data_IF_382284436767
#
_entry.id   IF_382284436767
#
_cell.length_a   1.000
_cell.length_b   1.000
_cell.length_c   1.000
_cell.angle_alpha   90.00
_cell.angle_beta   90.00
_cell.angle_gamma   90.00
#
_symmetry.space_group_name_H-M   'P 1'
#
loop_
_entity.id
_entity.type
_entity.pdbx_description
1 polymer ?
#
# COMPACT_ATOMS: atom_id res chain seq x y z
N UNK A 1 60.41 -6.64 5.63
CA UNK A 1 59.59 -5.05 4.13
C UNK A 1 58.69 -6.06 3.48
N UNK A 2 57.60 -5.30 3.20
CA UNK A 2 56.68 -5.22 3.12
C UNK A 2 55.67 -4.82 3.64
N UNK A 3 55.03 -3.72 4.30
CA UNK A 3 53.86 -3.09 4.58
C UNK A 3 52.73 -3.23 3.15
N UNK A 4 52.14 -3.83 3.44
CA UNK A 4 51.01 -4.32 2.29
C UNK A 4 49.80 -3.48 3.09
N UNK A 5 49.27 -2.44 2.69
CA UNK A 5 48.20 -1.34 3.07
C UNK A 5 46.95 -2.18 3.12
N UNK A 6 45.90 -2.04 4.37
CA UNK A 6 44.40 -2.08 4.15
C UNK A 6 43.82 -1.07 4.01
N UNK A 7 43.58 -1.05 2.19
CA UNK A 7 43.17 0.02 1.46
C UNK A 7 41.71 0.21 1.13
N UNK A 8 41.24 1.49 1.37
CA UNK A 8 40.36 1.66 0.70
C UNK A 8 38.68 1.10 0.95
N UNK A 9 38.83 -0.09 0.54
CA UNK A 9 37.11 -0.16 0.37
C UNK A 9 36.39 -0.60 1.80
N UNK A 10 37.29 -0.56 3.15
CA UNK A 10 36.54 -0.99 3.98
C UNK A 10 35.55 0.19 4.23
N UNK A 11 36.39 1.81 4.18
CA UNK A 11 36.21 2.71 4.85
C UNK A 11 34.34 3.07 3.96
N UNK A 12 34.75 2.60 2.54
CA UNK A 12 33.27 3.04 1.40
C UNK A 12 31.89 1.98 1.98
N UNK A 13 32.55 1.20 3.11
CA UNK A 13 31.26 0.24 3.45
C UNK A 13 30.49 0.97 4.96
N UNK A 14 31.32 1.63 5.56
CA UNK A 14 31.01 1.98 6.47
C UNK A 14 29.97 3.28 6.48
N UNK A 15 30.54 3.82 5.31
CA UNK A 15 29.43 5.05 5.08
C UNK A 15 27.71 4.71 4.67
N UNK A 16 27.85 3.59 4.05
CA UNK A 16 26.48 3.20 3.82
C UNK A 16 25.54 2.99 4.39
N UNK A 17 25.42 2.85 5.50
CA UNK A 17 25.08 2.38 7.18
C UNK A 17 24.65 3.29 8.24
N UNK A 18 25.11 4.45 7.99
CA UNK A 18 24.80 5.80 8.28
C UNK A 18 23.64 6.27 8.40
N UNK A 19 22.31 5.97 9.47
CA UNK A 19 21.18 6.58 9.77
C UNK A 19 20.94 7.87 9.30
N UNK A 20 20.32 8.62 8.24
CA UNK A 20 20.12 10.41 8.00
C UNK A 20 19.93 10.77 9.56
N UNK A 21 20.71 11.53 10.26
CA UNK A 21 20.33 12.13 11.05
C UNK A 21 19.27 13.48 10.99
N UNK A 22 18.40 12.67 11.76
CA UNK A 22 17.07 14.03 11.78
C UNK A 22 17.91 15.59 12.43
N UNK A 23 17.90 16.59 11.60
CA UNK A 23 18.51 17.80 12.43
C UNK A 23 17.49 18.95 12.31
N UNK A 24 16.54 19.44 13.17
CA UNK A 24 15.95 20.40 13.20
C UNK A 24 16.85 21.76 12.18
N UNK A 25 16.09 22.53 11.51
CA UNK A 25 16.36 23.61 10.49
C UNK A 25 15.75 24.86 10.85
N UNK A 26 16.47 25.72 11.00
CA UNK A 26 15.39 27.07 10.82
C UNK A 26 14.97 27.00 9.48
N UNK A 27 14.05 27.94 9.38
CA UNK A 27 13.42 28.73 8.09
C UNK A 27 14.64 29.74 7.31
N UNK A 28 15.65 29.96 7.83
CA UNK A 28 16.73 30.88 7.38
C UNK A 28 17.75 30.06 6.85
N UNK A 29 17.99 28.91 7.28
CA UNK A 29 18.87 27.80 6.97
C UNK A 29 18.43 27.11 5.99
N UNK A 30 17.08 26.70 6.24
CA UNK A 30 16.76 26.21 4.88
C UNK A 30 16.62 26.76 3.52
N UNK A 31 16.47 28.15 3.47
CA UNK A 31 16.35 28.82 2.81
C UNK A 31 17.97 29.15 2.46
N UNK A 32 18.85 29.44 2.99
CA UNK A 32 20.45 29.53 2.78
C UNK A 32 20.42 28.21 1.96
N UNK A 33 20.46 27.15 2.34
CA UNK A 33 20.51 25.79 1.28
C UNK A 33 20.02 25.64 0.37
N UNK A 34 18.62 25.95 -0.21
CA UNK A 34 17.67 26.02 -1.18
C UNK A 34 18.33 27.17 -2.04
N UNK A 35 19.04 28.16 -1.64
CA UNK A 35 19.71 29.23 -2.54
C UNK A 35 20.82 29.09 -2.92
N UNK A 36 21.79 28.35 -2.40
CA UNK A 36 23.16 27.98 -2.93
C UNK A 36 23.27 27.59 -4.03
N UNK A 37 23.50 29.04 -4.98
CA UNK A 37 23.87 28.29 -6.13
C UNK A 37 24.50 27.11 -6.89
N UNK A 38 25.86 27.20 -6.17
CA UNK A 38 26.61 26.11 -5.95
C UNK A 38 26.55 25.09 -5.74
N UNK A 39 25.34 24.81 -5.13
CA UNK A 39 24.95 23.57 -4.37
C UNK A 39 23.34 22.97 -5.59
N UNK A 40 22.62 23.73 -5.87
CA UNK A 40 21.83 23.15 -6.21
C UNK A 40 21.87 21.66 -7.61
N UNK A 41 22.86 22.06 -7.70
CA UNK A 41 22.80 20.27 -9.01
C UNK A 41 22.72 18.91 -7.10
N UNK A 42 23.37 19.44 -6.74
CA UNK A 42 23.25 18.53 -4.99
C UNK A 42 21.73 18.29 -5.14
N UNK A 43 21.10 18.88 -5.02
CA UNK A 43 19.29 19.29 -4.26
C UNK A 43 18.59 17.92 -4.69
N UNK A 44 19.37 17.36 -5.91
CA UNK A 44 18.61 16.25 -6.51
C UNK A 44 19.33 14.90 -6.51
N UNK A 45 20.48 14.98 -6.16
CA UNK A 45 21.28 13.52 -5.93
C UNK A 45 20.20 12.92 -4.78
N UNK A 46 19.88 11.77 -4.86
CA UNK A 46 19.32 11.14 -4.23
C UNK A 46 20.38 11.06 -2.77
N UNK A 47 19.50 11.33 -1.37
CA UNK A 47 20.09 11.52 -0.35
C UNK A 47 21.28 12.82 0.40
N UNK A 48 21.29 13.57 -0.70
CA UNK A 48 21.65 14.58 -0.45
C UNK A 48 20.55 15.94 0.93
N UNK A 49 19.44 15.60 0.23
CA UNK A 49 18.55 16.81 1.36
C UNK A 49 16.86 15.81 0.95
N UNK A 50 16.82 15.71 2.01
CA UNK A 50 15.13 15.10 2.63
C UNK A 50 14.46 16.17 3.15
N UNK A 51 13.93 17.14 2.67
CA UNK A 51 12.79 17.85 3.23
C UNK A 51 10.91 16.93 3.76
N UNK A 52 11.03 17.03 5.13
CA UNK A 52 9.64 16.21 5.46
C UNK A 52 8.58 17.61 6.17
N UNK A 53 7.52 17.78 5.49
CA UNK A 53 6.44 18.43 6.18
C UNK A 53 5.68 17.75 6.96
N UNK A 54 5.60 18.51 7.99
CA UNK A 54 4.61 17.85 9.17
C UNK A 54 3.60 18.39 8.88
N UNK A 55 3.12 19.23 8.52
CA UNK A 55 1.54 20.28 8.92
C UNK A 55 0.34 19.22 8.66
N UNK A 56 -0.56 19.84 8.62
CA UNK A 56 -1.66 18.91 8.03
C UNK A 56 -1.63 18.97 6.80
N UNK A 57 -2.40 18.02 5.97
CA UNK A 57 -2.75 17.88 4.77
C UNK A 57 -3.36 19.23 4.01
N UNK A 58 -3.82 20.07 4.49
CA UNK A 58 -4.59 21.13 4.33
C UNK A 58 -3.23 22.13 4.17
N UNK A 59 -2.97 22.77 4.87
CA UNK A 59 -1.74 23.49 5.03
C UNK A 59 -0.17 22.99 4.17
N UNK A 60 0.02 21.53 3.86
CA UNK A 60 0.99 21.59 2.82
C UNK A 60 -0.47 21.57 1.44
N UNK A 61 -1.01 21.29 0.93
CA UNK A 61 -1.85 21.41 -0.05
C UNK A 61 -1.95 22.86 -0.64
N UNK A 62 -2.14 23.96 0.30
CA UNK A 62 -1.98 25.35 0.28
C UNK A 62 -0.57 26.17 -0.12
N UNK A 63 0.36 25.31 0.29
CA UNK A 63 1.74 25.97 0.43
C UNK A 63 3.08 25.00 0.76
N UNK A 64 3.25 24.57 -0.12
CA UNK A 64 4.64 23.50 0.45
C UNK A 64 6.19 23.98 -0.64
N UNK A 65 7.00 23.98 0.03
CA UNK A 65 8.64 23.66 -0.96
C UNK A 65 8.23 22.70 -1.95
N UNK A 66 8.71 22.68 -2.93
CA UNK A 66 8.50 21.78 -4.38
C UNK A 66 9.03 20.71 -4.28
N UNK A 67 10.17 20.28 -2.97
CA UNK A 67 10.74 18.98 -2.57
C UNK A 67 10.91 18.82 -1.49
N UNK A 68 9.60 19.56 -0.63
CA UNK A 68 9.10 18.89 0.85
C UNK A 68 8.45 17.53 0.07
N UNK A 69 8.21 16.51 1.61
CA UNK A 69 7.60 15.51 1.61
C UNK A 69 6.18 15.94 2.14
N UNK A 70 5.13 15.70 2.10
CA UNK A 70 4.42 15.42 3.47
C UNK A 70 4.28 13.99 4.24
N UNK A 71 4.71 14.47 5.69
CA UNK A 71 5.23 13.31 6.09
C UNK A 71 3.79 12.16 6.81
N UNK A 72 2.92 12.78 6.69
CA UNK A 72 1.69 11.39 7.26
C UNK A 72 1.49 10.84 5.10
N UNK A 73 1.53 11.44 4.50
CA UNK A 73 1.75 10.70 2.90
C UNK A 73 2.94 9.65 3.31
N UNK A 74 4.46 10.06 3.39
CA UNK A 74 5.19 9.31 3.59
C UNK A 74 5.07 8.24 5.23
N UNK A 75 4.68 8.58 5.62
CA UNK A 75 4.27 7.06 7.45
C UNK A 75 3.33 6.32 6.54
N UNK A 76 2.26 6.95 5.60
CA UNK A 76 0.79 5.87 5.82
C UNK A 76 1.68 5.14 4.60
N UNK A 77 2.73 5.60 3.41
CA UNK A 77 3.18 5.07 2.37
C UNK A 77 4.08 3.75 3.14
N UNK A 78 4.89 3.88 3.84
CA UNK A 78 5.80 3.13 4.66
C UNK A 78 5.15 2.70 5.97
N UNK A 79 4.01 1.56 5.26
CA UNK A 79 3.82 0.45 6.61
C UNK A 79 4.80 -0.79 5.94
N UNK A 80 5.60 -0.99 7.14
CA UNK A 80 6.66 -2.22 7.16
C UNK A 80 5.69 -3.29 6.74
N UNK A 81 4.55 -3.81 6.94
CA UNK A 81 4.02 -5.12 7.12
C UNK A 81 2.58 -5.01 6.47
N UNK A 82 1.52 -5.93 5.96
CA UNK A 82 0.01 -5.20 5.09
C UNK A 82 -0.77 -5.34 6.43
N UNK A 83 -1.42 -4.58 6.39
CA UNK A 83 -2.96 -4.32 7.20
C UNK A 83 -3.42 -5.52 7.03
N UNK A 84 -3.95 -6.26 8.86
CA UNK A 84 -4.16 -7.43 9.18
C UNK A 84 -6.34 -6.70 9.19
N UNK A 85 -7.27 -7.61 7.92
CA UNK A 85 -8.33 -7.29 7.99
C UNK A 85 -9.57 -7.73 8.43
N UNK A 86 -9.33 -9.21 8.70
CA UNK A 86 -9.56 -10.72 9.36
C UNK A 86 -8.38 -11.29 10.23
N UNK A 87 -8.70 -10.97 11.50
CA UNK A 87 -7.69 -11.10 12.57
C UNK A 87 -7.24 -13.04 12.29
N UNK A 88 -6.02 -12.85 12.20
CA UNK A 88 -5.02 -13.56 11.72
C UNK A 88 -4.99 -14.78 10.51
N UNK A 89 -5.98 -13.80 9.66
CA UNK A 89 -6.25 -14.57 8.53
C UNK A 89 -5.97 -13.76 7.01
N UNK A 90 -6.55 -12.71 7.14
CA UNK A 90 -6.56 -11.90 5.95
C UNK A 90 -5.47 -10.98 6.16
N UNK A 91 -4.72 -10.24 5.58
CA UNK A 91 -4.51 -8.74 5.32
C UNK A 91 -4.15 -8.62 3.87
N UNK A 92 -4.06 -7.03 3.93
CA UNK A 92 -4.35 -5.97 2.97
C UNK A 92 -2.92 -5.48 2.66
N UNK A 93 -2.29 -5.47 1.51
CA UNK A 93 -0.55 -5.28 1.38
C UNK A 93 -0.56 -4.59 0.00
N UNK A 94 0.62 -3.73 -0.62
CA UNK A 94 0.98 -3.55 -1.35
C UNK A 94 1.95 -4.65 -2.17
N UNK A 95 2.58 -4.59 -3.56
CA UNK A 95 2.96 -5.45 -4.02
C UNK A 95 4.03 -5.53 -3.29
N UNK A 96 5.16 -4.74 -2.81
CA UNK A 96 6.33 -4.75 -2.15
C UNK A 96 6.65 -5.59 -1.09
N UNK A 97 5.26 -5.70 -0.52
CA UNK A 97 5.37 -6.30 0.59
C UNK A 97 4.68 -7.70 0.47
N UNK A 98 4.03 -8.18 -1.07
CA UNK A 98 4.05 -9.31 -1.13
C UNK A 98 4.83 -9.98 -1.74
N UNK A 99 5.83 -9.71 -2.31
CA UNK A 99 7.36 -9.54 -2.58
C UNK A 99 8.04 -10.31 -1.96
N UNK A 100 8.07 -9.62 -0.86
CA UNK A 100 9.07 -9.83 0.44
C UNK A 100 9.31 -11.33 1.31
N UNK A 101 10.35 -11.83 1.21
CA UNK A 101 10.34 -13.54 1.78
C UNK A 101 9.90 -13.12 3.27
N UNK A 102 10.61 -12.44 4.10
CA UNK A 102 10.61 -12.36 5.44
C UNK A 102 8.74 -12.13 5.98
N UNK A 103 8.21 -11.43 5.45
CA UNK A 103 6.83 -10.57 5.51
C UNK A 103 6.49 -11.92 5.16
N UNK A 104 6.43 -12.89 4.11
CA UNK A 104 5.62 -14.31 3.95
C UNK A 104 6.06 -15.47 4.72
N UNK A 105 7.27 -14.93 5.42
CA UNK A 105 7.08 -15.99 7.06
C UNK A 105 6.93 -15.74 7.97
N UNK A 106 7.03 -14.22 8.51
CA UNK A 106 6.97 -13.60 9.82
C UNK A 106 5.13 -13.67 9.38
N UNK A 107 4.40 -13.92 8.65
CA UNK A 107 2.67 -13.84 8.73
C UNK A 107 2.49 -15.49 8.42
N UNK A 108 3.33 -15.92 8.04
CA UNK A 108 2.62 -17.33 7.24
C UNK A 108 1.51 -17.84 6.18
N UNK A 109 1.94 -16.65 5.45
CA UNK A 109 1.02 -16.34 4.22
C UNK A 109 1.33 -17.68 3.44
N UNK A 110 0.08 -18.35 3.06
CA UNK A 110 -0.31 -19.72 1.92
C UNK A 110 -1.11 -19.11 1.03
N UNK A 111 -1.34 -18.25 0.73
CA UNK A 111 -1.84 -17.97 -0.69
C UNK A 111 -1.67 -16.02 -0.60
N UNK A 112 -2.00 -15.96 -1.83
CA UNK A 112 -2.37 -14.81 -2.71
C UNK A 112 -3.35 -14.71 -3.67
N UNK A 113 -3.93 -13.28 -3.21
CA UNK A 113 -4.74 -12.51 -4.00
C UNK A 113 -4.62 -11.10 -4.51
N UNK A 114 -3.72 -10.97 -5.84
CA UNK A 114 -2.73 -10.26 -7.02
C UNK A 114 -3.69 -9.47 -7.67
N UNK A 115 -4.57 -8.35 -7.10
CA UNK A 115 -5.27 -7.33 -8.24
C UNK A 115 -4.52 -6.12 -8.51
N UNK A 116 -3.49 -6.82 -9.66
CA UNK A 116 -2.65 -6.13 -10.60
C UNK A 116 -2.40 -6.82 -11.42
N UNK A 117 -1.38 -5.64 -12.50
CA UNK A 117 -1.28 -6.19 -13.88
C UNK A 117 0.29 -7.14 -13.29
N UNK A 118 1.20 -6.44 -12.34
CA UNK A 118 2.25 -7.08 -11.94
C UNK A 118 2.42 -8.53 -11.49
N UNK A 119 3.19 -8.97 -11.63
CA UNK A 119 3.23 -10.75 -11.24
C UNK A 119 4.14 -10.88 -10.15
N UNK A 120 4.00 -11.67 -9.17
CA UNK A 120 4.84 -11.66 -8.00
C UNK A 120 5.84 -13.14 -8.14
N UNK A 121 6.85 -12.98 -7.52
CA UNK A 121 7.72 -14.12 -7.31
C UNK A 121 7.01 -15.16 -6.28
N UNK A 122 5.96 -14.96 -5.85
CA UNK A 122 5.63 -16.10 -4.84
C UNK A 122 4.07 -16.78 -5.55
N UNK A 123 4.06 -18.23 -4.94
CA UNK A 123 2.59 -19.00 -5.61
C UNK A 123 2.50 -18.93 -7.42
N UNK A 124 3.40 -18.49 -8.46
CA UNK A 124 3.71 -18.30 -9.61
C UNK A 124 3.01 -20.25 -10.13
N UNK A 125 2.46 -20.07 -10.49
CA UNK A 125 1.84 -21.28 -11.55
C UNK A 125 0.78 -22.12 -10.37
N UNK A 126 0.88 -21.61 -8.98
CA UNK A 126 -0.40 -22.60 -8.38
C UNK A 126 -1.51 -22.26 -7.82
N UNK A 127 -2.41 -22.37 -8.64
CA UNK A 127 -3.82 -22.12 -8.75
C UNK A 127 -4.50 -21.96 -7.97
N UNK A 128 -4.10 -23.13 -6.86
CA UNK A 128 -4.47 -23.35 -5.42
C UNK A 128 -4.08 -22.60 -4.41
N UNK A 129 -3.13 -21.52 -4.81
CA UNK A 129 -2.70 -20.59 -3.83
C UNK A 129 -2.04 -19.50 -4.19
N UNK A 130 -2.27 -19.08 -5.53
CA UNK A 130 -2.48 -17.98 -6.45
C UNK A 130 -3.99 -17.40 -7.20
N UNK A 131 -5.00 -16.40 -6.57
CA UNK A 131 -5.41 -15.50 -7.75
C UNK A 131 -4.69 -14.62 -7.94
N UNK A 132 -4.88 -14.41 -9.73
CA UNK A 132 -4.65 -13.13 -9.63
C UNK A 132 -5.26 -12.78 -10.78
N UNK A 133 -6.00 -11.66 -10.63
CA UNK A 133 -6.67 -10.84 -11.19
C UNK A 133 -5.87 -9.79 -11.51
N UNK A 134 -5.73 -9.97 -13.44
CA UNK A 134 -5.05 -8.70 -14.02
C UNK A 134 -6.02 -7.59 -14.29
N UNK A 135 -5.94 -6.37 -13.79
CA UNK A 135 -6.74 -5.12 -14.06
C UNK A 135 -5.67 -4.20 -13.27
N UNK A 136 -5.85 -2.90 -14.42
CA UNK A 136 -5.31 -1.76 -14.34
C UNK A 136 -6.26 -0.53 -13.06
N UNK A 137 -5.44 0.19 -12.45
CA UNK A 137 -6.10 0.52 -12.04
C UNK A 137 -6.31 2.28 -12.42
N UNK A 138 -7.97 1.83 -13.00
CA UNK A 138 -8.41 2.68 -13.70
C UNK A 138 -9.71 2.61 -13.76
N UNK A 139 -10.77 3.85 -13.72
CA UNK A 139 -12.09 3.61 -13.88
C UNK A 139 -13.12 2.34 -14.97
N UNK A 140 -12.46 2.20 -15.34
CA UNK A 140 -13.31 1.67 -16.80
C UNK A 140 -12.95 -0.03 -16.30
N UNK A 141 -11.64 -0.52 -15.56
CA UNK A 141 -11.19 -1.21 -14.99
C UNK A 141 -12.65 -2.49 -14.47
N UNK A 142 -12.68 -3.95 -15.02
CA UNK A 142 -13.73 -4.53 -14.53
C UNK A 142 -13.22 -5.74 -13.51
N UNK A 143 -13.63 -5.18 -11.95
CA UNK A 143 -13.29 -6.35 -10.94
C UNK A 143 -14.64 -7.20 -11.00
N UNK A 144 -15.62 -6.63 -11.09
CA UNK A 144 -17.16 -7.00 -10.84
C UNK A 144 -16.98 -8.91 -11.35
N UNK A 145 -16.64 -9.04 -12.19
CA UNK A 145 -17.04 -10.82 -12.96
C UNK A 145 -16.32 -11.44 -11.96
N UNK A 146 -15.28 -10.95 -11.25
CA UNK A 146 -14.48 -11.58 -10.41
C UNK A 146 -14.18 -12.44 -8.79
N UNK A 147 -15.22 -11.24 -8.80
CA UNK A 147 -15.70 -10.97 -7.08
C UNK A 147 -16.24 -12.30 -6.50
N UNK A 148 -17.23 -12.78 -6.80
CA UNK A 148 -18.09 -14.09 -6.40
C UNK A 148 -16.43 -14.83 -6.73
N UNK A 149 -15.61 -15.55 -7.35
CA UNK A 149 -14.29 -16.10 -7.31
C UNK A 149 -13.29 -15.81 -5.89
N UNK A 150 -13.38 -14.71 -6.32
CA UNK A 150 -12.57 -13.72 -4.82
C UNK A 150 -12.90 -14.43 -3.52
N UNK A 151 -14.46 -14.02 -3.13
CA UNK A 151 -14.85 -14.32 -1.84
C UNK A 151 -14.62 -15.71 -1.83
N UNK A 152 -14.83 -17.59 -2.89
CA UNK A 152 -15.03 -18.49 -2.69
C UNK A 152 -13.48 -18.89 -2.39
N UNK A 153 -12.84 -18.04 -3.30
CA UNK A 153 -10.93 -18.32 -2.92
C UNK A 153 -11.07 -18.25 -1.59
N UNK A 154 -10.68 -17.17 -0.92
CA UNK A 154 -10.62 -16.33 -0.03
C UNK A 154 -11.67 -17.47 1.29
N UNK A 155 -12.65 -17.45 1.45
CA UNK A 155 -13.55 -18.69 2.21
C UNK A 155 -12.72 -20.02 2.08
N UNK A 156 -12.39 -20.64 1.11
CA UNK A 156 -11.66 -22.19 1.29
C UNK A 156 -10.75 -22.28 1.92
N UNK A 157 -9.86 -20.89 1.53
CA UNK A 157 -8.12 -20.58 2.48
C UNK A 157 -8.96 -20.51 3.88
N UNK A 158 -9.36 -19.88 4.11
CA UNK A 158 -10.28 -19.71 5.34
C UNK A 158 -10.37 -20.67 6.80
N UNK A 159 -11.27 -21.43 5.72
CA UNK A 159 -11.87 -23.01 6.41
C UNK A 159 -10.36 -23.77 6.43
N UNK A 160 -9.27 -23.51 5.80
CA UNK A 160 -8.39 -24.39 5.72
C UNK A 160 -7.39 -24.15 6.70
N UNK A 161 -7.75 -22.79 7.30
CA UNK A 161 -6.63 -22.31 8.33
C UNK A 161 -5.51 -21.32 7.76
N UNK A 162 -5.46 -21.15 6.76
CA UNK A 162 -4.46 -20.85 5.79
C UNK A 162 -4.51 -18.75 5.80
N UNK A 163 -3.57 -18.22 5.95
CA UNK A 163 -3.65 -17.26 6.01
C UNK A 163 -3.11 -16.15 4.36
N UNK A 164 -3.92 -15.32 3.97
CA UNK A 164 -4.11 -14.60 2.92
C UNK A 164 -3.55 -13.93 2.95
N UNK A 165 -2.68 -12.92 1.77
CA UNK A 165 -2.51 -11.65 1.48
C UNK A 165 -3.43 -11.21 0.35
N UNK A 166 -4.29 -10.13 0.18
CA UNK A 166 -5.03 -9.77 -1.26
C UNK A 166 -3.89 -7.97 -1.02
N UNK A 167 -3.11 -7.87 -2.12
CA UNK A 167 -2.75 -6.93 -2.75
C UNK A 167 -3.06 -6.14 -4.13
N UNK A 168 -2.50 -4.86 -4.07
CA UNK A 168 -1.97 -4.69 -5.77
C UNK A 168 -0.85 -4.14 -5.22
N UNK A 169 -0.50 -2.85 -6.42
CA UNK A 169 0.54 -2.30 -6.75
C UNK A 169 0.89 -0.67 -5.85
N UNK A 170 0.21 -0.65 -5.10
CA UNK A 170 0.24 0.54 -4.14
C UNK A 170 -0.36 -0.18 -2.83
N UNK A 171 -1.42 -1.08 -3.14
CA UNK A 171 -2.35 -1.30 -1.74
C UNK A 171 -3.24 -0.48 -1.48
N UNK A 172 -3.94 0.43 -1.97
CA UNK A 172 -4.88 1.59 -1.63
C UNK A 172 -6.06 1.51 -2.53
N UNK A 173 -5.79 1.14 -3.70
CA UNK A 173 -7.45 0.79 -4.44
C UNK A 173 -8.07 -0.34 -4.87
N UNK A 174 -7.66 -1.34 -5.89
CA UNK A 174 -8.09 -2.68 -6.01
C UNK A 174 -8.19 -3.76 -5.25
N UNK A 175 -6.96 -3.87 -4.42
CA UNK A 175 -6.93 -4.28 -3.41
C UNK A 175 -8.01 -4.18 -2.16
N UNK A 176 -8.23 -2.88 -1.83
CA UNK A 176 -9.13 -2.32 -1.17
C UNK A 176 -10.68 -2.53 -1.12
N UNK A 177 -10.68 -2.44 -2.78
CA UNK A 177 -11.82 -2.58 -3.19
C UNK A 177 -12.17 -4.85 -3.34
N UNK A 178 -11.04 -5.18 -3.28
CA UNK A 178 -11.01 -6.84 -3.51
C UNK A 178 -11.61 -7.34 -1.85
N UNK A 179 -10.62 -6.38 -1.31
CA UNK A 179 -11.18 -7.29 1.07
C UNK A 179 -12.26 -6.39 1.04
N UNK A 180 -13.18 -5.05 0.87
CA UNK A 180 -14.27 -4.66 0.71
C UNK A 180 -15.52 -5.80 0.36
N UNK A 181 -15.36 -5.87 -0.56
CA UNK A 181 -16.30 -7.40 -1.43
C UNK A 181 -15.96 -8.38 -1.00
N UNK A 182 -15.29 -9.08 -0.29
CA UNK A 182 -15.16 -10.10 0.08
C UNK A 182 -15.89 -10.09 1.96
N UNK A 183 -15.65 -8.83 2.46
CA UNK A 183 -16.17 -8.53 3.66
C UNK A 183 -17.57 -8.43 3.28
N UNK A 184 -18.31 -8.00 2.61
CA UNK A 184 -19.62 -7.88 2.42
C UNK A 184 -20.44 -8.94 1.88
N UNK A 185 -19.21 -10.23 1.16
CA UNK A 185 -19.75 -11.52 1.07
C UNK A 185 -20.08 -12.17 2.38
N UNK A 186 -18.74 -11.98 3.01
CA UNK A 186 -18.74 -13.04 4.23
C UNK A 186 -19.76 -12.59 5.32
N UNK A 187 -19.95 -11.13 5.22
CA UNK A 187 -20.98 -10.92 6.59
C UNK A 187 -21.94 -10.47 6.47
N UNK A 188 -22.33 -10.89 5.07
CA UNK A 188 -23.38 -10.59 4.47
C UNK A 188 -23.82 -8.82 4.79
N UNK A 189 -23.14 -7.83 4.53
CA UNK A 189 -23.23 -6.56 5.32
C UNK A 189 -23.26 -5.65 3.96
N UNK A 190 -24.03 -4.27 4.21
CA UNK A 190 -23.37 -3.27 3.24
C UNK A 190 -22.08 -3.04 2.65
N UNK A 191 -21.92 -2.51 1.76
CA UNK A 191 -21.12 -1.69 0.88
C UNK A 191 -20.29 -0.51 1.97
N UNK A 192 -21.34 0.10 2.82
CA UNK A 192 -20.97 0.89 3.99
C UNK A 192 -20.56 1.00 4.82
N UNK A 193 -21.02 -0.32 5.46
CA UNK A 193 -20.08 -0.78 6.73
C UNK A 193 -18.72 -1.18 6.56
N UNK A 194 -18.88 -2.39 5.30
CA UNK A 194 -17.19 -2.68 4.84
C UNK A 194 -16.63 -1.85 4.77
N UNK A 195 -17.10 -0.64 4.00
CA UNK A 195 -15.76 0.26 3.87
C UNK A 195 -15.45 1.08 5.19
N UNK A 196 -16.49 1.17 5.77
CA UNK A 196 -15.96 1.91 7.11
C UNK A 196 -15.13 1.41 7.89
N UNK A 197 -15.35 -0.32 8.07
CA UNK A 197 -14.26 -1.14 8.68
C UNK A 197 -12.78 -1.24 7.92
N UNK A 198 -12.67 -1.28 6.33
CA UNK A 198 -11.55 -1.12 5.74
C UNK A 198 -10.76 0.24 6.34
N UNK A 199 -11.76 1.56 6.14
CA UNK A 199 -11.20 2.43 5.86
C UNK A 199 -10.36 2.74 7.50
N UNK A 200 -11.30 2.09 8.41
CA UNK A 200 -10.66 2.41 10.30
C UNK A 200 -9.10 1.51 10.13
N UNK A 201 -9.45 0.45 9.79
CA UNK A 201 -8.10 -0.53 9.06
C UNK A 201 -7.06 0.09 8.60
N UNK A 202 -7.36 1.30 7.61
CA UNK A 202 -6.41 1.09 6.50
C UNK A 202 -6.96 2.57 6.57
N UNK A 203 -6.61 3.46 6.92
CA UNK A 203 -7.04 4.78 6.34
C UNK A 203 -6.83 6.12 5.16
N UNK A 204 -5.26 5.31 4.58
CA UNK A 204 -5.34 5.58 3.50
C UNK A 204 -5.83 4.92 1.86
N UNK A 205 -6.56 4.13 2.53
CA UNK A 205 -7.84 3.86 1.12
C UNK A 205 -8.12 4.09 0.34
N UNK A 206 -8.23 4.19 -0.71
CA UNK A 206 -8.93 5.18 -1.51
C UNK A 206 -8.94 4.34 -3.19
N UNK A 207 -10.09 3.76 -3.25
CA UNK A 207 -10.65 2.76 -4.71
C UNK A 207 -11.27 3.57 -4.96
N UNK A 208 -10.64 3.60 -6.75
CA UNK A 208 -11.35 4.21 -7.56
C UNK A 208 -12.82 4.19 -7.69
N UNK A 209 -13.34 5.70 -8.41
CA UNK A 209 -15.04 5.16 -8.63
C UNK A 209 -15.75 4.73 -9.57
N UNK A 210 -14.71 3.88 -10.67
CA UNK A 210 -15.12 2.70 -11.04
C UNK A 210 -15.30 1.50 -10.36
N UNK A 211 -14.50 0.85 -9.63
CA UNK A 211 -14.27 0.27 -8.55
C UNK A 211 -15.76 0.30 -7.22
N UNK A 212 -15.52 1.39 -6.98
CA UNK A 212 -16.69 2.34 -6.15
C UNK A 212 -18.24 1.50 -6.46
N UNK A 213 -18.56 2.00 -8.09
CA UNK A 213 -19.73 1.48 -8.47
C UNK A 213 -20.21 -0.08 -9.04
N UNK A 214 -18.83 -0.71 -9.43
CA UNK A 214 -18.99 -2.28 -9.33
C UNK A 214 -19.00 -2.78 -7.78
N UNK A 215 -18.63 -2.21 -6.56
CA UNK A 215 -19.02 -2.23 -5.45
C UNK A 215 -20.39 -2.26 -4.79
N UNK A 216 -21.17 -0.95 -5.36
CA UNK A 216 -22.43 -0.91 -5.35
C UNK A 216 -23.36 -1.91 -6.24
N UNK A 217 -23.33 -2.30 -7.17
CA UNK A 217 -23.62 -3.77 -8.00
C UNK A 217 -23.57 -4.81 -7.25
N UNK A 218 -22.27 -5.45 -6.54
CA UNK A 218 -22.09 -6.18 -5.98
C UNK A 218 -22.88 -6.48 -4.53
N UNK A 219 -23.13 -5.27 -4.04
CA UNK A 219 -23.75 -5.22 -3.02
C UNK A 219 -25.69 -5.55 -3.22
N UNK A 220 -25.76 -4.88 -4.79
CA UNK A 220 -27.25 -5.31 -4.88
C UNK A 220 -27.50 -7.26 -5.43
N UNK A 221 -26.53 -7.79 -5.79
CA UNK A 221 -26.38 -9.69 -5.72
C UNK A 221 -26.28 -9.95 -4.80
N UNK A 222 -25.41 -9.63 -3.23
CA UNK A 222 -25.51 -9.91 -2.30
C UNK A 222 -26.31 -9.88 -1.30
N UNK A 223 -26.78 -8.82 -1.44
CA UNK A 223 -28.20 -7.97 -0.44
C UNK A 223 -29.73 -7.83 -1.01
N UNK A 224 -29.97 -8.15 -2.47
CA UNK A 224 -31.31 -7.97 -3.13
C UNK A 224 -31.59 -6.43 -3.41
N UNK A 225 -30.65 -5.50 -3.22
CA UNK A 225 -31.08 -4.34 -3.39
C UNK A 225 -29.61 -3.20 -3.68
N UNK A 226 -29.69 -2.72 -3.72
CA UNK A 226 -28.61 -0.94 -3.54
C UNK A 226 -29.26 -0.44 -2.32
N UNK A 227 -28.22 -0.64 -0.89
CA UNK A 227 -28.37 -0.58 0.35
C UNK A 227 -27.91 1.64 0.62
N UNK A 228 -26.49 0.91 0.27
CA UNK A 228 -25.61 2.10 0.80
C UNK A 228 -25.85 3.40 -0.42
N UNK A 229 -26.08 4.70 -0.03
CA UNK A 229 -26.10 5.66 -1.09
C UNK A 229 -24.28 6.16 -0.81
N UNK A 230 -24.05 6.20 -1.97
CA UNK A 230 -22.82 6.21 -2.85
C UNK A 230 -21.66 7.99 -1.48
N UNK A 231 -22.88 8.64 -1.86
CA UNK A 231 -22.76 9.97 -0.68
C UNK A 231 -21.98 9.92 0.23
N UNK A 232 -22.80 8.86 1.32
CA UNK A 232 -22.38 7.95 2.49
C UNK A 232 -20.72 7.67 2.79
N UNK A 233 -19.71 7.74 1.16
CA UNK A 233 -18.79 6.85 1.36
C UNK A 233 -17.60 7.76 1.48
N UNK A 234 -17.98 9.25 0.73
CA UNK A 234 -16.90 10.29 0.80
C UNK A 234 -16.26 10.90 2.23
N UNK A 235 -17.21 10.48 3.10
CA UNK A 235 -16.47 10.98 4.59
C UNK A 235 -15.92 9.79 5.86
#
# INVERSE_FOLDING_TARGET
>A
MQQGGATSRQWKAAEKTRMPRLVLCEPTELYNILNQVTKLSRLIEPNYLCLLDVRSKREYDESHVITALHVKKELDAFQPYPIEIVPGKVFLGNFSQACDPKIQKDLKIKAHINVSMETGPFFAGEADKLLHIQIEDSPEAQILPFLRHLCHFTGSHIQLGSVILIFSTRGISRSCAAAIAYLMHSNEQTLQRSWAYVKKCKNNMCPNWGLVTQLLEWEKIILGGFITNITDLLY
#
